data_IF_833696447430
#
_entry.id   IF_833696447430
#
_cell.length_a   1.000
_cell.length_b   1.000
_cell.length_c   1.000
_cell.angle_alpha   90.00
_cell.angle_beta   90.00
_cell.angle_gamma   90.00
#
_symmetry.space_group_name_H-M   'P 1'
#
loop_
_entity.id
_entity.type
_entity.pdbx_description
1 polymer ?
#
# COMPACT_ATOMS: atom_id res chain seq x y z
N UNK A 1 -42.28 18.88 -17.71
CA UNK A 1 -41.32 18.28 -16.89
C UNK A 1 -41.59 18.70 -15.76
N UNK A 2 -41.99 17.58 -14.86
CA UNK A 2 -41.22 18.22 -13.43
C UNK A 2 -40.47 18.23 -12.92
N UNK A 3 -40.05 19.73 -12.41
CA UNK A 3 -38.54 19.58 -11.90
C UNK A 3 -38.48 18.60 -10.42
N UNK A 4 -37.72 18.25 -10.33
CA UNK A 4 -37.30 18.09 -8.73
C UNK A 4 -37.43 19.06 -8.06
N UNK A 5 -37.80 18.70 -6.69
CA UNK A 5 -38.11 18.97 -5.38
C UNK A 5 -36.19 19.09 -5.43
N UNK A 6 -35.87 20.45 -4.26
CA UNK A 6 -34.38 20.48 -3.67
C UNK A 6 -33.55 19.05 -3.20
N UNK A 7 -34.82 18.79 -2.27
CA UNK A 7 -34.90 17.40 -1.33
C UNK A 7 -34.27 16.16 -2.21
N UNK A 8 -35.27 15.98 -3.13
CA UNK A 8 -34.46 14.89 -3.90
C UNK A 8 -33.63 15.23 -4.67
N UNK A 9 -33.47 16.45 -4.92
CA UNK A 9 -32.09 16.47 -5.66
C UNK A 9 -30.78 16.41 -4.55
N UNK A 10 -31.09 17.16 -3.66
CA UNK A 10 -29.72 16.95 -2.27
C UNK A 10 -29.35 15.11 -2.66
N UNK A 11 -30.60 14.39 -2.08
CA UNK A 11 -30.96 12.33 -1.41
C UNK A 11 -30.15 12.22 -3.45
N UNK A 12 -30.20 12.54 -4.65
CA UNK A 12 -30.00 12.13 -5.33
C UNK A 12 -28.61 12.21 -5.38
N UNK A 13 -27.92 13.36 -5.12
CA UNK A 13 -26.61 13.81 -5.45
C UNK A 13 -25.89 13.11 -4.29
N UNK A 14 -26.35 12.46 -3.07
CA UNK A 14 -26.43 11.69 -1.89
C UNK A 14 -25.85 10.49 -2.48
N UNK A 15 -26.94 9.72 -3.14
CA UNK A 15 -26.65 8.30 -3.87
C UNK A 15 -25.15 8.48 -4.63
N UNK A 16 -25.63 9.55 -5.75
CA UNK A 16 -24.46 9.20 -6.58
C UNK A 16 -23.13 9.37 -6.14
N UNK A 17 -23.14 10.50 -4.84
CA UNK A 17 -21.72 10.21 -4.36
C UNK A 17 -21.08 8.87 -3.63
N UNK A 18 -21.99 8.79 -2.72
CA UNK A 18 -21.95 7.09 -2.13
C UNK A 18 -21.43 6.05 -3.56
N UNK A 19 -22.39 5.92 -4.59
CA UNK A 19 -21.64 5.12 -5.91
C UNK A 19 -20.72 5.26 -6.41
N UNK A 20 -20.36 6.34 -6.52
CA UNK A 20 -19.06 7.23 -7.12
C UNK A 20 -17.83 6.44 -5.92
N UNK A 21 -18.16 6.74 -4.99
CA UNK A 21 -17.03 6.09 -3.80
C UNK A 21 -16.80 4.48 -4.02
N UNK A 22 -17.99 3.49 -3.72
CA UNK A 22 -17.93 2.31 -3.90
C UNK A 22 -17.28 1.36 -5.08
N UNK A 23 -17.43 2.46 -6.74
CA UNK A 23 -17.18 1.86 -8.10
C UNK A 23 -16.20 2.22 -7.88
N UNK A 24 -15.04 3.62 -7.44
CA UNK A 24 -13.87 3.92 -7.25
C UNK A 24 -12.79 2.84 -6.10
N UNK A 25 -13.93 2.04 -5.06
CA UNK A 25 -12.85 1.46 -4.37
C UNK A 25 -13.09 -0.20 -5.13
N UNK A 26 -13.92 -0.61 -5.89
CA UNK A 26 -13.95 -2.13 -6.68
C UNK A 26 -13.19 -1.67 -7.59
N UNK A 27 -12.47 -0.60 -8.46
CA UNK A 27 -11.82 -0.39 -9.50
C UNK A 27 -10.67 -0.88 -8.91
N UNK A 28 -9.70 -0.19 -7.78
CA UNK A 28 -9.02 -0.52 -6.74
C UNK A 28 -8.41 -1.30 -6.25
N UNK A 29 -9.72 -1.85 -6.13
CA UNK A 29 -9.22 -3.65 -5.47
C UNK A 29 -9.59 -4.75 -7.07
N UNK A 30 -9.92 -4.55 -7.95
CA UNK A 30 -9.70 -4.99 -9.20
C UNK A 30 -8.17 -5.34 -9.56
N UNK A 31 -7.84 -4.01 -9.49
CA UNK A 31 -6.49 -3.53 -10.38
C UNK A 31 -5.49 -4.12 -9.47
N UNK A 32 -5.60 -4.12 -7.89
CA UNK A 32 -4.42 -4.78 -7.20
C UNK A 32 -4.56 -6.34 -6.90
N UNK A 33 -5.81 -6.54 -7.21
CA UNK A 33 -5.72 -8.11 -7.35
C UNK A 33 -5.29 -8.65 -8.70
N UNK A 34 -5.26 -7.93 -9.55
CA UNK A 34 -5.03 -8.07 -10.48
C UNK A 34 -3.23 -8.53 -10.69
N UNK A 35 -2.70 -7.27 -10.29
CA UNK A 35 -1.73 -7.40 -9.89
C UNK A 35 -0.86 -8.07 -8.71
N UNK A 36 -1.06 -8.48 -7.45
CA UNK A 36 -0.57 -9.48 -6.87
C UNK A 36 -1.04 -11.01 -7.71
N UNK A 37 -2.24 -11.63 -8.14
CA UNK A 37 -1.88 -12.70 -8.81
C UNK A 37 -1.16 -12.61 -9.87
N UNK A 38 -0.39 -11.81 -10.40
CA UNK A 38 0.32 -12.11 -11.80
C UNK A 38 1.40 -12.10 -10.41
N UNK A 39 1.71 -11.32 -9.83
CA UNK A 39 2.95 -11.57 -8.79
C UNK A 39 3.10 -13.45 -8.02
N UNK A 40 2.18 -13.56 -7.63
CA UNK A 40 2.19 -15.11 -7.10
C UNK A 40 2.43 -15.65 -8.04
N UNK A 41 1.37 -15.92 -9.37
CA UNK A 41 2.19 -16.70 -10.91
C UNK A 41 3.52 -16.80 -11.02
N UNK A 42 3.68 -15.45 -10.78
CA UNK A 42 5.01 -15.79 -11.58
C UNK A 42 6.70 -16.03 -10.24
N UNK A 43 5.66 -15.83 -9.37
CA UNK A 43 7.06 -16.39 -8.28
C UNK A 43 6.94 -18.44 -8.23
N UNK A 44 6.10 -18.70 -9.21
CA UNK A 44 5.89 -20.18 -8.69
C UNK A 44 7.26 -21.22 -9.47
N UNK A 45 8.17 -20.69 -10.52
CA UNK A 45 8.72 -21.06 -10.91
C UNK A 45 10.14 -20.46 -11.28
N UNK A 46 10.95 -20.59 -11.30
CA UNK A 46 12.40 -20.10 -11.32
C UNK A 46 12.98 -19.64 -10.23
N UNK A 47 13.79 -18.90 -10.23
CA UNK A 47 14.49 -17.83 -9.43
C UNK A 47 13.35 -16.85 -9.08
N UNK A 48 13.18 -16.35 -7.35
CA UNK A 48 12.70 -15.39 -6.83
C UNK A 48 13.60 -15.01 -5.75
N UNK A 49 13.67 -13.33 -5.43
CA UNK A 49 14.21 -12.95 -4.11
C UNK A 49 13.03 -12.94 -3.10
N UNK A 50 13.50 -12.93 -2.11
CA UNK A 50 12.76 -12.24 -0.91
C UNK A 50 13.13 -11.35 -0.45
N UNK A 51 12.75 -10.05 -0.23
CA UNK A 51 13.36 -9.18 0.14
C UNK A 51 12.52 -9.06 1.86
N UNK A 52 13.71 -9.10 2.85
CA UNK A 52 13.04 -8.48 4.19
C UNK A 52 12.33 -7.50 4.67
N UNK A 53 11.08 -6.76 4.82
CA UNK A 53 10.24 -6.16 4.86
C UNK A 53 11.11 -4.80 5.70
N UNK A 54 11.41 -3.66 5.05
CA UNK A 54 12.15 -2.60 5.66
C UNK A 54 11.41 -1.74 6.99
N UNK A 55 12.44 -1.78 8.42
CA UNK A 55 11.41 -1.00 9.52
C UNK A 55 10.68 0.07 9.33
N UNK A 56 10.46 1.26 8.34
CA UNK A 56 9.59 2.02 8.22
C UNK A 56 8.56 1.85 7.86
N UNK A 57 8.37 0.41 7.18
CA UNK A 57 6.97 0.14 7.10
C UNK A 57 6.13 -0.65 7.85
N UNK A 58 7.09 -0.66 9.05
CA UNK A 58 6.31 -1.20 10.27
C UNK A 58 5.29 0.16 11.06
N UNK A 59 6.24 1.07 11.45
CA UNK A 59 5.57 2.25 11.58
C UNK A 59 4.72 3.54 10.79
N UNK A 60 4.92 2.98 9.52
CA UNK A 60 3.93 3.16 8.84
C UNK A 60 2.42 2.50 8.85
N UNK A 61 2.90 1.59 9.08
CA UNK A 61 1.53 0.68 9.71
C UNK A 61 0.58 1.30 10.89
N UNK A 62 1.71 1.58 11.97
CA UNK A 62 0.94 2.18 12.88
C UNK A 62 0.41 3.63 12.92
N UNK A 63 1.10 4.27 12.15
CA UNK A 63 0.62 5.69 11.56
C UNK A 63 -1.00 5.66 10.55
N UNK A 64 -0.95 4.59 9.76
CA UNK A 64 -2.07 4.46 8.86
C UNK A 64 -3.21 4.26 10.07
N UNK A 65 -3.26 3.21 10.76
CA UNK A 65 -3.97 2.48 12.37
C UNK A 65 -4.45 3.63 12.67
N UNK A 66 -3.90 4.81 12.99
CA UNK A 66 -4.23 5.18 14.39
C UNK A 66 -4.58 6.55 13.50
N UNK A 67 -4.28 6.85 12.21
CA UNK A 67 -4.77 8.06 11.74
C UNK A 67 -5.93 7.50 10.81
N UNK A 68 -6.71 5.90 10.67
CA UNK A 68 -7.94 5.71 10.58
C UNK A 68 -8.73 6.58 12.08
N UNK A 69 -8.20 5.61 12.76
CA UNK A 69 -9.44 5.97 13.95
C UNK A 69 -9.43 7.02 14.16
N UNK A 70 -8.59 8.38 14.21
CA UNK A 70 -8.79 9.78 13.89
C UNK A 70 -9.81 10.17 13.12
N UNK A 71 -9.16 10.01 11.73
CA UNK A 71 -10.87 10.19 11.12
C UNK A 71 -11.86 9.76 11.27
N UNK A 72 -12.49 8.25 11.79
CA UNK A 72 -13.46 7.36 12.11
C UNK A 72 -14.00 8.39 13.47
N UNK A 73 -13.67 8.96 14.07
CA UNK A 73 -14.00 9.59 15.29
C UNK A 73 -14.12 11.07 14.68
N UNK A 74 -13.48 11.85 13.84
CA UNK A 74 -14.03 12.52 13.32
C UNK A 74 -15.36 12.69 12.85
N UNK A 75 -15.88 11.27 11.79
CA UNK A 75 -16.91 10.80 11.32
C UNK A 75 -18.11 10.78 12.31
N UNK A 76 -17.80 10.03 13.66
CA UNK A 76 -18.68 10.00 15.16
C UNK A 76 -19.06 11.54 15.45
N UNK A 77 -18.22 12.23 15.50
CA UNK A 77 -17.98 13.42 16.29
C UNK A 77 -19.27 14.49 15.02
N UNK A 78 -19.49 14.60 14.29
CA UNK A 78 -19.77 15.23 12.71
C UNK A 78 -21.65 14.53 13.41
N UNK A 79 -21.96 13.29 12.86
CA UNK A 79 -23.21 12.53 13.08
C UNK A 79 -23.63 13.01 14.91
N UNK A 80 -23.15 13.41 15.80
CA UNK A 80 -23.88 13.32 17.16
C UNK A 80 -23.96 15.31 17.20
N UNK A 81 -23.78 15.72 16.20
CA UNK A 81 -23.38 16.95 16.56
C UNK A 81 -22.39 18.30 16.99
N UNK A 82 -21.39 17.24 17.29
CA UNK A 82 -20.32 18.19 17.78
C UNK A 82 -19.21 18.70 16.78
N UNK A 83 -19.59 19.34 15.90
CA UNK A 83 -18.78 20.24 14.62
C UNK A 83 -17.70 20.61 14.85
N UNK A 84 -17.25 21.20 16.06
CA UNK A 84 -16.41 21.74 16.36
C UNK A 84 -15.12 20.74 16.68
N UNK A 85 -15.37 19.46 16.74
CA UNK A 85 -14.54 18.34 17.26
C UNK A 85 -13.96 17.96 15.72
N UNK A 86 -14.46 18.12 14.58
CA UNK A 86 -14.41 17.93 13.26
C UNK A 86 -12.89 18.29 13.02
N UNK A 87 -12.97 19.27 12.63
CA UNK A 87 -11.21 19.97 12.15
C UNK A 87 -10.33 19.44 13.01
N UNK A 88 -10.17 19.35 14.53
CA UNK A 88 -9.11 18.92 15.64
C UNK A 88 -8.58 17.66 15.06
N UNK A 89 -9.92 16.87 15.00
CA UNK A 89 -9.41 15.18 14.69
C UNK A 89 -8.95 15.40 12.92
N UNK A 90 -9.25 15.86 12.05
CA UNK A 90 -8.81 15.54 10.85
C UNK A 90 -7.00 16.54 10.97
N UNK A 91 -6.83 17.62 11.64
CA UNK A 91 -5.69 17.88 11.89
C UNK A 91 -4.81 16.63 12.49
N UNK A 92 -5.40 16.32 13.21
CA UNK A 92 -4.60 15.05 13.89
C UNK A 92 -4.63 13.77 12.55
N UNK A 93 -5.41 13.34 11.89
CA UNK A 93 -5.64 12.67 10.92
C UNK A 93 -4.17 12.93 9.89
N UNK A 94 -4.31 14.50 9.47
CA UNK A 94 -4.03 14.39 8.47
C UNK A 94 -1.92 14.45 9.14
N UNK A 95 -1.77 14.92 10.25
CA UNK A 95 -0.44 14.76 10.74
C UNK A 95 0.18 13.31 10.30
N UNK A 96 -0.46 12.19 11.13
CA UNK A 96 -0.45 10.86 11.15
C UNK A 96 -0.49 10.44 9.42
N UNK A 97 -1.46 10.90 8.43
CA UNK A 97 -1.36 10.68 7.12
C UNK A 97 0.39 10.73 6.19
N UNK A 98 1.04 12.28 7.16
CA UNK A 98 1.95 12.82 6.28
C UNK A 98 3.18 11.98 7.27
N UNK A 99 2.77 11.69 8.29
CA UNK A 99 3.95 10.40 9.02
C UNK A 99 3.63 8.95 8.20
N UNK A 100 2.67 8.79 8.00
CA UNK A 100 2.58 7.82 6.88
C UNK A 100 3.56 7.89 5.56
N UNK A 101 2.97 8.87 5.15
CA UNK A 101 3.84 9.00 3.71
C UNK A 101 5.20 9.01 3.81
N UNK A 102 5.66 10.00 4.79
CA UNK A 102 6.97 9.86 5.10
C UNK A 102 7.70 8.74 5.63
N UNK A 103 7.26 7.75 6.44
CA UNK A 103 7.86 6.85 6.82
C UNK A 103 8.13 5.36 4.83
N UNK A 104 6.75 5.68 4.35
CA UNK A 104 6.52 5.01 2.75
C UNK A 104 7.74 4.94 1.73
N UNK A 105 7.95 6.50 1.81
CA UNK A 105 9.02 7.42 0.91
C UNK A 105 10.75 6.79 1.66
N UNK A 106 10.53 6.34 3.02
CA UNK A 106 11.73 6.16 3.63
C UNK A 106 11.64 4.62 3.09
N UNK A 107 11.01 3.88 3.34
CA UNK A 107 11.10 2.48 3.06
C UNK A 107 10.88 2.22 1.92
N UNK A 108 10.68 3.18 0.55
CA UNK A 108 10.70 2.92 -0.87
C UNK A 108 12.20 2.85 -1.18
N UNK A 109 13.39 4.05 -0.29
CA UNK A 109 14.16 4.56 -0.70
C UNK A 109 15.39 3.59 0.52
N UNK A 110 14.82 2.18 1.02
CA UNK A 110 15.44 1.29 1.37
C UNK A 110 15.27 0.03 0.06
N UNK A 111 14.03 -0.20 -0.16
CA UNK A 111 14.05 -1.03 -0.98
C UNK A 111 15.08 -0.41 -2.56
N UNK A 112 14.50 0.27 -3.15
CA UNK A 112 15.65 1.20 -3.92
C UNK A 112 16.81 1.11 -4.09
N UNK A 113 17.55 1.18 -2.77
CA UNK A 113 19.19 0.67 -2.57
C UNK A 113 19.20 -1.02 -1.93
N UNK A 114 18.75 -1.73 -2.04
CA UNK A 114 18.63 -2.88 -2.35
C UNK A 114 18.99 -3.18 -4.28
N UNK A 115 19.02 -2.28 -4.51
CA UNK A 115 17.96 -2.48 -6.04
C UNK A 115 16.69 -3.43 -7.11
N UNK A 116 15.77 -2.72 -5.73
CA UNK A 116 14.81 -2.91 -6.10
C UNK A 116 13.95 -2.29 -7.00
N UNK A 117 14.16 -2.14 -8.43
CA UNK A 117 13.80 -1.10 -9.15
C UNK A 117 12.75 -1.22 -10.60
N UNK A 118 12.53 -0.49 -11.40
CA UNK A 118 11.62 -1.04 -12.56
C UNK A 118 12.36 -1.88 -13.48
N UNK A 119 13.58 -1.01 -13.42
CA UNK A 119 14.55 -1.92 -14.67
C UNK A 119 15.17 -3.43 -13.79
N UNK A 120 14.60 -4.60 -14.08
CA UNK A 120 15.66 -5.32 -13.12
C UNK A 120 16.87 -5.82 -13.29
N UNK A 121 17.60 -5.49 -11.52
CA UNK A 121 19.13 -5.97 -11.96
C UNK A 121 19.49 -7.46 -12.35
N UNK A 122 20.48 -7.33 -12.69
CA UNK A 122 21.24 -9.17 -12.33
C UNK A 122 20.96 -9.73 -10.85
N UNK A 123 20.44 -11.01 -10.71
CA UNK A 123 19.79 -11.39 -9.81
C UNK A 123 20.98 -11.49 -8.58
N UNK A 124 21.95 -11.16 -8.87
CA UNK A 124 23.59 -11.18 -7.99
C UNK A 124 23.56 -9.52 -8.17
N UNK A 125 23.23 -9.09 -8.43
CA UNK A 125 23.79 -7.35 -8.52
C UNK A 125 22.64 -6.99 -7.30
N UNK A 126 21.81 -7.30 -6.78
CA UNK A 126 21.00 -7.01 -5.46
C UNK A 126 21.63 -6.32 -4.80
N UNK A 127 21.88 -5.13 -4.46
CA UNK A 127 22.44 -4.98 -2.97
C UNK A 127 22.18 -5.24 -1.69
N UNK A 128 22.65 -5.21 -0.60
CA UNK A 128 22.58 -6.01 0.31
C UNK A 128 23.35 -6.58 1.47
N UNK A 129 22.70 -7.26 2.24
CA UNK A 129 23.68 -8.70 2.89
C UNK A 129 22.79 -10.06 2.59
N UNK A 130 22.96 -10.74 2.23
CA UNK A 130 22.23 -12.29 2.21
C UNK A 130 21.97 -12.79 3.50
N UNK A 131 20.68 -13.10 3.57
CA UNK A 131 20.33 -13.61 4.11
C UNK A 131 19.77 -12.85 5.72
N UNK A 132 20.09 -11.32 5.34
CA UNK A 132 19.52 -9.79 5.99
C UNK A 132 18.73 -9.66 5.57
N UNK A 133 19.17 -9.18 4.52
CA UNK A 133 18.40 -8.23 4.12
C UNK A 133 17.21 -8.78 2.60
N UNK A 134 18.30 -9.58 2.23
CA UNK A 134 17.38 -10.47 1.35
C UNK A 134 17.99 -12.27 0.90
N UNK A 135 17.05 -13.50 0.59
CA UNK A 135 17.33 -14.53 0.25
C UNK A 135 16.77 -15.14 -0.88
N UNK A 136 17.18 -16.30 -1.91
CA UNK A 136 17.11 -16.32 -3.10
C UNK A 136 16.40 -17.94 -2.88
N UNK A 137 15.30 -17.97 -3.62
CA UNK A 137 15.06 -19.27 -3.83
C UNK A 137 14.81 -19.69 -5.34
N UNK A 138 15.12 -20.70 -5.52
CA UNK A 138 14.77 -21.78 -6.89
C UNK A 138 13.83 -22.77 -6.96
N UNK A 139 12.81 -22.79 -7.65
CA UNK A 139 11.54 -23.24 -7.18
C UNK A 139 10.63 -23.60 -6.13
N UNK A 140 10.99 -22.72 -4.89
CA UNK A 140 11.00 -22.57 -3.81
C UNK A 140 11.33 -23.26 -2.97
N UNK A 141 12.69 -23.51 -3.15
CA UNK A 141 14.09 -23.92 -2.03
C UNK A 141 14.72 -23.06 -1.84
N UNK A 142 15.14 -22.59 -0.79
CA UNK A 142 16.27 -21.61 -0.50
C UNK A 142 17.76 -22.23 -1.22
N UNK A 143 18.18 -20.86 -1.58
CA UNK A 143 20.00 -21.06 -1.79
C UNK A 143 20.77 -21.13 -1.14
N UNK A 144 21.92 -21.74 -0.96
CA UNK A 144 22.67 -21.29 0.23
C UNK A 144 24.19 -21.36 -0.74
N UNK A 145 24.57 -20.02 0.08
CA UNK A 145 25.94 -19.52 -0.48
C UNK A 145 26.84 -20.48 0.34
N UNK A 146 27.76 -21.33 -0.30
CA UNK A 146 29.29 -21.49 0.36
C UNK A 146 30.27 -21.60 -0.66
N UNK A 147 31.05 -21.22 -0.06
CA UNK A 147 32.47 -21.31 -0.47
C UNK A 147 32.94 -20.41 -1.54
N UNK A 148 32.31 -19.46 -1.61
CA UNK A 148 31.48 -18.62 -3.25
C UNK A 148 30.75 -18.88 -4.51
N UNK A 149 30.56 -20.72 -4.38
CA UNK A 149 29.36 -21.30 -4.84
C UNK A 149 28.20 -21.13 -4.36
N UNK A 150 26.90 -21.03 -5.43
CA UNK A 150 25.56 -21.37 -4.42
C UNK A 150 24.92 -22.41 -5.24
N UNK A 151 23.87 -23.43 -4.00
CA UNK A 151 23.82 -24.62 -3.92
C UNK A 151 22.03 -24.46 -3.32
N UNK A 152 21.43 -25.46 -4.24
CA UNK A 152 19.83 -25.29 -3.60
C UNK A 152 20.42 -26.33 -2.17
N UNK A 153 19.22 -25.98 -1.27
CA UNK A 153 19.35 -26.54 0.03
C UNK A 153 19.38 -28.02 0.33
N UNK A 154 18.63 -28.56 -0.83
CA UNK A 154 18.52 -29.97 -1.51
C UNK A 154 19.85 -31.09 -1.74
N UNK A 155 20.39 -30.23 -2.26
CA UNK A 155 21.85 -30.74 -2.95
C UNK A 155 22.86 -30.69 -1.46
N UNK A 156 22.65 -31.62 -0.38
CA UNK A 156 23.37 -32.05 0.71
C UNK A 156 24.61 -32.26 0.00
N UNK A 157 25.07 -32.73 -1.30
CA UNK A 157 26.96 -33.24 -1.28
C UNK A 157 27.05 -31.79 -2.31
N UNK A 158 26.42 -30.80 -2.78
CA UNK A 158 27.02 -29.29 -3.08
C UNK A 158 27.65 -30.30 -4.42
N UNK A 159 26.88 -31.08 -5.25
CA UNK A 159 27.67 -31.24 -6.57
C UNK A 159 27.20 -30.70 -7.64
N UNK A 160 26.14 -29.99 -6.98
CA UNK A 160 25.81 -29.01 -8.59
C UNK A 160 25.53 -27.32 -8.40
N UNK A 161 26.38 -26.64 -8.56
CA UNK A 161 26.84 -25.52 -8.34
C UNK A 161 26.10 -24.51 -9.33
N UNK A 162 25.45 -23.38 -8.93
CA UNK A 162 24.04 -22.97 -9.86
C UNK A 162 24.82 -21.40 -9.77
N UNK A 163 26.34 -21.40 -9.91
CA UNK A 163 26.46 -20.27 -9.96
C UNK A 163 26.76 -19.21 -11.74
N UNK A 164 26.92 -20.48 -12.57
CA UNK A 164 26.57 -20.27 -14.13
C UNK A 164 25.12 -19.81 -14.62
N UNK A 165 24.00 -20.49 -14.21
CA UNK A 165 23.14 -20.49 -14.10
C UNK A 165 22.03 -18.93 -13.84
N UNK A 166 22.56 -18.55 -12.13
CA UNK A 166 22.48 -17.51 -11.20
C UNK A 166 22.79 -16.35 -11.97
N UNK A 167 24.33 -16.11 -12.53
CA UNK A 167 24.54 -14.87 -13.25
C UNK A 167 23.77 -14.75 -14.53
N UNK A 168 22.98 -15.56 -15.03
CA UNK A 168 22.80 -15.40 -16.58
C UNK A 168 21.03 -14.45 -16.07
N UNK A 169 20.53 -14.95 -14.60
CA UNK A 169 19.19 -14.50 -14.48
C UNK A 169 18.98 -13.16 -13.91
N UNK A 170 17.72 -12.82 -14.16
CA UNK A 170 17.54 -11.54 -14.03
C UNK A 170 16.49 -11.35 -12.77
N UNK A 171 16.71 -10.19 -11.64
CA UNK A 171 15.40 -10.32 -10.51
C UNK A 171 14.25 -9.81 -11.15
N UNK A 172 13.12 -11.26 -10.55
CA UNK A 172 11.67 -10.89 -11.78
C UNK A 172 11.36 -10.06 -10.26
N UNK A 173 11.53 -10.13 -8.79
CA UNK A 173 11.07 -9.41 -7.98
C UNK A 173 10.58 -8.23 -8.19
N UNK A 174 12.11 -7.13 -8.42
CA UNK A 174 11.96 -5.96 -8.16
C UNK A 174 11.24 -5.03 -9.07
N UNK A 175 10.91 -5.33 -10.39
CA UNK A 175 9.60 -5.19 -11.02
C UNK A 175 8.25 -4.89 -10.57
N UNK A 176 7.46 -6.27 -9.96
CA UNK A 176 6.74 -6.06 -9.48
C UNK A 176 6.41 -5.47 -8.25
N UNK A 177 7.52 -5.49 -7.34
CA UNK A 177 7.81 -5.00 -5.79
C UNK A 177 7.41 -3.07 -6.14
N UNK A 178 8.42 -3.05 -7.17
CA UNK A 178 7.94 -1.12 -7.93
C UNK A 178 7.26 -1.51 -7.94
N UNK A 179 6.34 -1.43 -9.11
CA UNK A 179 4.95 -1.32 -9.77
C UNK A 179 3.78 -1.47 -8.70
N UNK A 180 3.98 -2.49 -7.89
CA UNK A 180 3.11 -2.17 -6.53
C UNK A 180 3.17 -1.02 -5.37
N UNK A 181 4.09 -0.50 -5.51
CA UNK A 181 4.66 0.05 -4.42
C UNK A 181 4.05 1.75 -5.31
N UNK A 182 4.74 2.07 -6.23
CA UNK A 182 3.89 3.49 -6.95
C UNK A 182 2.63 3.30 -7.05
N UNK A 183 1.95 2.23 -7.66
CA UNK A 183 0.53 2.22 -7.22
C UNK A 183 -0.38 2.57 -6.47
N UNK A 184 0.38 1.97 -5.22
CA UNK A 184 -0.09 2.66 -3.69
C UNK A 184 0.45 3.63 -4.00
N UNK A 185 1.43 4.08 -3.89
CA UNK A 185 1.53 6.06 -3.78
C UNK A 185 0.92 6.67 -4.52
N UNK A 186 0.35 6.40 -6.26
CA UNK A 186 -0.50 7.59 -6.41
C UNK A 186 -1.85 7.37 -5.80
N UNK A 187 -2.19 5.84 -5.43
CA UNK A 187 -3.55 6.22 -4.34
C UNK A 187 -3.37 7.20 -3.24
N UNK A 188 -2.43 6.66 -2.30
CA UNK A 188 -2.27 7.48 -1.19
C UNK A 188 -2.04 9.14 -1.08
N UNK A 189 -1.39 9.53 -1.98
CA UNK A 189 -1.54 10.86 -2.82
C UNK A 189 -3.03 11.65 -3.17
N UNK A 190 -4.04 10.92 -4.02
CA UNK A 190 -5.57 10.93 -3.53
C UNK A 190 -5.41 11.15 -2.26
N UNK A 191 -5.50 10.21 -1.26
CA UNK A 191 -6.20 10.19 -0.21
C UNK A 191 -5.29 11.40 1.05
N UNK A 192 -4.21 11.36 0.71
CA UNK A 192 -4.02 12.71 1.54
C UNK A 192 -4.45 14.07 0.91
N UNK A 193 -4.30 14.27 -0.07
CA UNK A 193 -5.30 15.50 -0.82
C UNK A 193 -6.90 15.47 -0.14
N UNK A 194 -7.39 14.24 0.13
CA UNK A 194 -9.00 14.12 0.03
C UNK A 194 -8.98 14.64 1.77
N UNK A 195 -7.87 14.43 2.68
CA UNK A 195 -7.85 14.71 4.35
C UNK A 195 -7.73 16.49 4.00
N UNK A 196 -6.68 16.92 3.15
CA UNK A 196 -6.20 18.53 3.14
C UNK A 196 -8.00 19.19 2.73
N UNK A 197 -8.73 18.84 1.60
CA UNK A 197 -9.82 19.07 1.24
C UNK A 197 -10.92 18.91 2.71
N UNK A 198 -10.61 18.13 2.91
CA UNK A 198 -12.12 17.24 4.11
C UNK A 198 -11.59 18.57 5.50
N UNK A 199 -10.05 18.86 5.69
CA UNK A 199 -9.32 19.97 6.56
C UNK A 199 -10.72 21.44 6.27
N UNK A 200 -10.14 21.63 5.07
CA UNK A 200 -10.68 22.87 4.64
C UNK A 200 -11.95 22.91 4.69
N UNK A 201 -12.65 22.13 4.67
CA UNK A 201 -14.27 21.87 4.38
C UNK A 201 -15.15 22.11 5.51
N UNK A 202 -14.16 21.31 6.90
CA UNK A 202 -14.61 21.53 8.37
C UNK A 202 -14.24 22.87 8.83
N UNK A 203 -12.78 23.49 8.78
CA UNK A 203 -12.41 24.65 9.15
C UNK A 203 -13.35 26.18 8.78
N UNK A 204 -14.28 26.08 7.54
CA UNK A 204 -15.21 26.50 7.29
C UNK A 204 -17.11 26.31 8.05
N UNK A 205 -16.66 25.21 8.63
CA UNK A 205 -17.34 25.00 9.35
C UNK A 205 -18.82 24.15 8.21
N UNK A 206 -18.38 23.85 7.32
CA UNK A 206 -19.33 23.18 6.26
C UNK A 206 -20.24 21.60 7.03
N UNK A 207 -19.53 21.21 7.47
CA UNK A 207 -19.81 19.71 8.02
C UNK A 207 -20.85 20.03 9.17
N UNK A 208 -22.33 19.25 8.63
CA UNK A 208 -23.45 19.19 9.76
C UNK A 208 -23.58 17.73 10.23
N UNK A 209 -24.36 17.62 10.72
CA UNK A 209 -25.03 16.24 11.31
C UNK A 209 -26.11 15.66 10.27
N UNK A 210 -25.92 16.57 8.93
CA UNK A 210 -27.36 16.17 7.93
C UNK A 210 -27.01 16.43 6.91
N UNK A 211 -25.46 17.21 6.76
CA UNK A 211 -24.11 16.94 5.46
C UNK A 211 -23.25 17.43 6.16
N UNK A 212 -22.84 15.92 6.08
CA UNK A 212 -21.52 15.38 5.80
C UNK A 212 -21.20 14.13 4.79
N UNK A 213 -21.90 14.08 3.79
CA UNK A 213 -21.77 13.64 2.62
C UNK A 213 -19.98 13.06 2.55
N UNK A 214 -19.75 14.17 2.54
CA UNK A 214 -17.86 14.30 1.93
C UNK A 214 -17.00 13.74 3.13
N UNK A 215 -17.38 13.98 4.26
CA UNK A 215 -16.53 13.50 5.02
C UNK A 215 -16.80 12.03 5.13
N UNK A 216 -18.22 11.47 4.97
CA UNK A 216 -18.41 10.19 4.54
C UNK A 216 -17.55 9.88 3.76
N UNK A 217 -17.74 10.08 2.96
CA UNK A 217 -17.01 9.61 1.18
C UNK A 217 -15.49 9.01 1.63
N UNK A 218 -14.70 10.57 2.04
CA UNK A 218 -13.52 10.94 2.48
C UNK A 218 -12.86 9.80 3.24
N UNK A 219 -13.98 9.28 4.92
CA UNK A 219 -13.60 8.69 5.72
C UNK A 219 -13.57 6.86 5.22
N UNK A 220 -14.59 6.94 4.62
CA UNK A 220 -14.60 5.61 3.42
C UNK A 220 -13.61 5.24 2.55
N UNK A 221 -12.87 6.25 1.99
CA UNK A 221 -11.95 5.60 0.88
C UNK A 221 -10.74 5.70 1.74
N UNK A 222 -10.57 6.81 2.93
CA UNK A 222 -8.99 6.04 3.92
C UNK A 222 -8.98 5.16 4.39
N UNK A 223 -10.15 4.55 4.70
CA UNK A 223 -10.20 3.17 5.42
C UNK A 223 -9.71 2.25 4.92
N UNK A 224 -9.94 2.42 3.39
CA UNK A 224 -10.68 1.34 2.32
C UNK A 224 -8.92 1.51 2.02
N UNK A 225 -7.59 2.44 1.68
CA UNK A 225 -6.41 2.72 1.77
C UNK A 225 -5.53 2.02 2.33
N UNK A 226 -5.92 2.07 3.80
CA UNK A 226 -5.53 1.83 5.29
C UNK A 226 -5.48 0.31 5.18
N UNK A 227 -6.60 -0.37 4.77
CA UNK A 227 -6.53 -1.77 4.78
C UNK A 227 -6.37 -2.50 3.46
N UNK A 228 -6.00 -1.54 2.16
CA UNK A 228 -4.93 -2.05 1.10
C UNK A 228 -3.47 -2.05 1.29
N UNK A 229 -3.22 -1.22 2.27
CA UNK A 229 -1.78 -1.29 2.87
C UNK A 229 -1.21 -2.17 3.75
N UNK A 230 -2.52 -2.77 4.56
CA UNK A 230 -2.41 -3.66 5.85
C UNK A 230 -2.04 -4.74 4.88
N UNK A 231 -3.04 -4.92 3.96
CA UNK A 231 -3.09 -6.33 2.68
C UNK A 231 -1.97 -6.37 2.13
N UNK A 232 -1.15 -5.25 1.36
CA UNK A 232 -0.29 -5.31 1.31
C UNK A 232 1.11 -5.66 1.69
N UNK A 233 1.01 -4.87 3.25
CA UNK A 233 2.42 -5.01 4.11
C UNK A 233 2.45 -6.49 4.11
N UNK A 234 0.80 -7.51 4.55
CA UNK A 234 1.12 -8.76 4.80
C UNK A 234 1.66 -9.44 3.79
N UNK A 235 0.96 -9.34 2.79
CA UNK A 235 1.60 -9.94 1.46
C UNK A 235 2.86 -9.94 1.06
N UNK A 236 3.06 -8.99 1.43
CA UNK A 236 5.26 -8.90 1.15
C UNK A 236 5.68 -9.18 2.15
N UNK A 237 5.17 -9.73 3.94
CA UNK A 237 6.02 -10.00 4.29
C UNK A 237 5.90 -11.78 4.20
N UNK A 238 4.76 -11.88 3.91
CA UNK A 238 4.47 -13.88 4.35
C UNK A 238 4.48 -14.21 3.01
N UNK A 239 3.85 -13.86 1.67
CA UNK A 239 3.75 -14.10 0.66
C UNK A 239 4.53 -14.09 -0.39
N UNK A 240 5.31 -13.24 0.08
CA UNK A 240 6.87 -12.70 -0.67
C UNK A 240 8.04 -13.50 -0.30
#
# INVERSE_FOLDING_TARGET
MDAFTPEEERQRAIGTRRLMTWLMIFAIVMFFAGLTSAYIVSKSAGYWTRITMPQPFYWSTLYVVLGSVMLHLSLIAVRRGKAKLVAPLLVASLALGIGFFASQMQGWKDLVRLGITWSPNKLLGIGGTYGTDFTITKDGQPLIPVDGHWYTADDTGREHPLDAEIAEQWDRTGPYVYTLTIAHAAHMAFGLLSLVIMLGMAIRQRYTATDHVGLWAGTVYWHFLGGLWIYLFLFLRFVH
#
